data_IF_352161419756
#
_entry.id   IF_352161419756
#
_cell.length_a   1.000
_cell.length_b   1.000
_cell.length_c   1.000
_cell.angle_alpha   90.00
_cell.angle_beta   90.00
_cell.angle_gamma   90.00
#
_symmetry.space_group_name_H-M   'P 1'
#
loop_
_entity.id
_entity.type
_entity.pdbx_description
1 polymer ?
#
# COMPACT_ATOMS: atom_id res chain seq x y z
N UNK A 1 2.73 -6.30 6.06
CA UNK A 1 1.91 -6.42 4.77
C UNK A 1 3.41 -7.15 3.53
N UNK A 2 4.44 -7.47 4.55
CA UNK A 2 5.22 -8.44 3.31
C UNK A 2 4.99 -9.46 3.27
N UNK A 3 4.11 -10.44 4.29
CA UNK A 3 3.33 -11.53 3.80
C UNK A 3 2.02 -11.78 2.75
N UNK A 4 1.27 -10.30 2.85
CA UNK A 4 0.40 -10.44 2.45
C UNK A 4 0.29 -10.20 0.71
N UNK A 5 1.26 -9.75 0.28
CA UNK A 5 1.99 -9.31 -1.23
C UNK A 5 2.96 -9.60 -1.64
N UNK A 6 3.99 -10.80 -0.89
CA UNK A 6 4.92 -11.48 -1.08
C UNK A 6 4.93 -12.04 -2.50
N UNK A 7 6.22 -11.06 -3.21
CA UNK A 7 6.38 -12.09 -5.15
C UNK A 7 6.53 -13.11 -5.22
N UNK A 8 6.58 -13.99 -4.07
CA UNK A 8 7.18 -15.26 -4.05
C UNK A 8 6.19 -16.27 -3.81
N UNK A 9 4.99 -16.01 -2.59
CA UNK A 9 3.96 -16.73 -2.53
C UNK A 9 2.74 -15.69 -1.43
N UNK A 10 2.13 -14.80 -2.37
CA UNK A 10 1.47 -13.61 -1.95
C UNK A 10 0.18 -14.76 -1.58
N UNK A 11 -0.12 -14.09 -0.35
CA UNK A 11 -2.14 -14.41 0.29
C UNK A 11 -2.75 -13.71 -1.04
N UNK A 12 -2.19 -12.39 -1.67
CA UNK A 12 -3.24 -11.57 -2.14
C UNK A 12 -2.04 -11.38 -3.60
N UNK A 13 -3.19 -11.97 -5.20
CA UNK A 13 -2.43 -11.36 -6.38
C UNK A 13 -2.54 -10.29 -6.89
N UNK A 14 -1.81 -8.98 -7.03
CA UNK A 14 -2.12 -7.80 -7.48
C UNK A 14 -2.00 -7.70 -9.00
N UNK A 15 -1.04 -8.51 -9.81
CA UNK A 15 -1.08 -8.62 -10.64
C UNK A 15 -0.47 -10.15 -11.26
N UNK A 16 -0.54 -10.00 -12.86
CA UNK A 16 -0.23 -11.65 -13.09
C UNK A 16 1.37 -11.97 -12.81
N UNK A 17 1.08 -13.11 -11.65
CA UNK A 17 2.72 -12.99 -11.94
C UNK A 17 3.45 -14.19 -12.17
N UNK A 18 2.63 -14.81 -13.32
CA UNK A 18 3.18 -15.55 -14.44
C UNK A 18 4.65 -15.10 -15.20
N UNK A 19 4.40 -13.38 -15.65
CA UNK A 19 5.35 -12.58 -16.27
C UNK A 19 6.31 -11.96 -15.01
N UNK A 20 7.19 -11.54 -16.01
CA UNK A 20 8.37 -10.84 -14.86
C UNK A 20 7.70 -9.39 -14.57
N UNK A 21 7.46 -8.63 -16.04
CA UNK A 21 6.65 -7.70 -15.70
C UNK A 21 4.96 -7.39 -14.34
N UNK A 22 4.80 -8.65 -13.90
CA UNK A 22 3.41 -8.79 -13.23
C UNK A 22 4.57 -9.31 -11.88
N UNK A 23 5.31 -9.80 -11.89
CA UNK A 23 5.87 -9.92 -10.41
C UNK A 23 6.88 -8.98 -9.72
N UNK A 24 7.40 -7.68 -11.05
CA UNK A 24 7.80 -6.15 -10.54
C UNK A 24 6.49 -5.32 -10.05
N UNK A 25 5.70 -5.59 -10.76
CA UNK A 25 4.14 -4.76 -10.18
C UNK A 25 3.65 -5.58 -8.88
N UNK A 26 3.74 -6.73 -8.76
CA UNK A 26 3.39 -7.26 -7.44
C UNK A 26 4.50 -6.63 -6.39
N UNK A 27 5.59 -7.05 -6.48
CA UNK A 27 6.58 -6.18 -5.69
C UNK A 27 6.52 -4.51 -5.16
N UNK A 28 6.80 -4.12 -6.24
CA UNK A 28 6.05 -3.02 -6.18
C UNK A 28 5.12 -2.40 -5.48
N UNK A 29 3.60 -2.61 -5.93
CA UNK A 29 2.43 -1.75 -4.90
C UNK A 29 2.80 -3.23 -3.53
N UNK A 30 3.38 -4.00 -3.10
CA UNK A 30 4.13 -4.60 -2.07
C UNK A 30 4.70 -3.70 -0.97
N UNK A 31 5.44 -3.15 -1.69
CA UNK A 31 6.80 -1.92 -0.88
C UNK A 31 5.99 -0.75 -0.50
N UNK A 32 4.71 -0.27 -1.66
CA UNK A 32 4.28 1.21 -0.99
C UNK A 32 2.88 0.88 -0.19
N UNK A 33 2.50 -0.76 -0.02
CA UNK A 33 1.79 -1.02 0.93
C UNK A 33 2.37 -0.92 2.27
N UNK A 34 3.55 -1.31 2.38
CA UNK A 34 4.50 -1.77 3.26
C UNK A 34 4.95 -0.46 3.97
N UNK A 35 5.56 0.78 2.95
CA UNK A 35 5.94 2.34 3.33
C UNK A 35 4.86 2.85 3.67
N UNK A 36 3.59 2.74 3.04
CA UNK A 36 2.77 3.45 3.67
C UNK A 36 2.44 3.34 5.10
N UNK A 37 2.48 1.49 5.07
CA UNK A 37 1.94 1.42 6.63
C UNK A 37 3.03 1.64 7.79
N UNK A 38 4.12 1.82 7.72
CA UNK A 38 5.46 2.08 8.11
C UNK A 38 5.66 3.75 8.53
N UNK A 39 5.41 4.42 7.79
CA UNK A 39 6.02 5.87 7.32
C UNK A 39 4.64 6.59 7.59
N UNK A 40 3.28 6.34 7.09
CA UNK A 40 2.41 7.39 7.20
C UNK A 40 1.31 6.81 8.33
N UNK A 41 1.61 5.40 9.28
CA UNK A 41 0.99 4.81 10.37
C UNK A 41 0.71 6.32 11.22
N UNK A 42 0.17 7.06 11.80
CA UNK A 42 -0.87 8.03 12.13
C UNK A 42 0.53 8.43 13.64
N UNK A 43 1.17 9.39 13.31
CA UNK A 43 1.65 9.95 14.39
C UNK A 43 1.28 10.82 15.71
N UNK A 44 -0.53 11.34 15.36
CA UNK A 44 -1.10 11.30 16.14
C UNK A 44 -1.48 10.52 17.21
N UNK A 45 -1.55 9.05 16.71
CA UNK A 45 -1.99 8.20 17.77
C UNK A 45 -0.91 8.08 19.01
N UNK A 46 0.93 8.67 18.92
CA UNK A 46 1.72 8.71 19.54
C UNK A 46 1.92 10.39 19.97
N UNK A 47 1.95 11.32 19.52
CA UNK A 47 2.00 12.56 19.79
C UNK A 47 1.32 13.67 20.03
N UNK A 48 -0.05 13.45 19.79
CA UNK A 48 -1.40 14.80 19.90
C UNK A 48 -0.44 15.49 18.57
N UNK A 49 -0.20 15.24 17.99
CA UNK A 49 -0.02 16.35 16.59
C UNK A 49 -1.30 16.43 16.33
N UNK A 50 -1.44 17.95 16.25
CA UNK A 50 -2.66 18.36 15.23
C UNK A 50 -2.30 18.25 13.60
N UNK A 51 -3.27 17.39 12.86
CA UNK A 51 -3.12 17.33 11.69
C UNK A 51 -3.88 18.28 10.75
N UNK A 52 -3.27 19.13 9.85
CA UNK A 52 -4.04 19.95 8.91
C UNK A 52 -4.73 19.15 8.30
N UNK A 53 -5.74 19.92 7.69
CA UNK A 53 -7.07 19.51 6.46
C UNK A 53 -6.66 18.80 5.42
N UNK A 54 -5.70 19.32 5.13
CA UNK A 54 -4.85 19.52 3.64
C UNK A 54 -3.61 17.93 3.81
N UNK A 55 -3.20 17.93 5.05
CA UNK A 55 -2.43 16.53 5.02
C UNK A 55 -3.51 15.35 5.22
N UNK A 56 -4.60 15.57 5.63
CA UNK A 56 -5.31 14.20 5.98
C UNK A 56 -6.00 13.83 4.41
N UNK A 57 -6.13 15.30 3.48
CA UNK A 57 -6.40 15.02 2.15
C UNK A 57 -5.15 14.06 1.69
N UNK A 58 -4.17 13.80 1.93
CA UNK A 58 -3.02 13.43 0.73
C UNK A 58 -3.37 12.20 1.67
N UNK A 59 -3.18 12.05 2.88
CA UNK A 59 -3.18 10.32 2.95
C UNK A 59 -4.85 10.00 2.79
N UNK A 60 -5.74 10.52 2.27
CA UNK A 60 -6.97 9.85 1.83
C UNK A 60 -6.87 9.81 0.32
N UNK A 61 -6.13 10.51 -0.46
CA UNK A 61 -5.99 10.13 -1.77
C UNK A 61 -4.84 9.05 -2.04
N UNK A 62 -3.99 8.99 -1.04
CA UNK A 62 -2.49 8.09 -1.12
C UNK A 62 -3.63 6.25 -1.05
N UNK A 63 -4.41 6.36 0.15
CA UNK A 63 -4.94 5.52 0.71
C UNK A 63 -6.51 4.71 -0.50
N UNK A 64 -6.74 5.53 -0.87
CA UNK A 64 -8.49 5.55 -2.14
C UNK A 64 -7.04 4.65 -3.12
N UNK A 65 -5.74 5.51 -3.99
CA UNK A 65 -5.15 4.62 -4.72
C UNK A 65 -4.71 3.43 -4.63
N UNK A 66 -4.43 3.34 -3.58
CA UNK A 66 -3.59 2.04 -2.43
C UNK A 66 -4.82 0.84 -2.94
N UNK A 67 -6.24 1.31 -2.29
CA UNK A 67 -7.16 0.59 -2.26
C UNK A 67 -7.99 0.09 -3.52
N UNK A 68 -7.87 0.73 -4.90
CA UNK A 68 -8.45 0.90 -5.66
C UNK A 68 -7.56 -0.07 -6.63
N UNK A 69 -6.18 -0.33 -6.69
CA UNK A 69 -5.18 -1.33 -7.03
C UNK A 69 -5.78 -2.68 -6.30
N UNK A 70 -6.22 -2.89 -5.47
CA UNK A 70 -6.67 -4.20 -4.34
C UNK A 70 -7.75 -4.19 -5.01
N UNK A 71 -8.96 -3.56 -5.06
CA UNK A 71 -10.17 -3.85 -5.54
C UNK A 71 -9.98 -4.44 -7.17
N UNK A 72 -9.43 -3.56 -7.73
CA UNK A 72 -8.98 -4.17 -9.28
C UNK A 72 -8.06 -5.07 -9.33
N UNK A 73 -8.10 -6.11 -8.62
CA UNK A 73 -6.50 -7.26 -8.50
C UNK A 73 -7.12 -8.07 -9.76
N UNK A 74 -6.22 -8.81 -9.93
CA UNK A 74 -6.41 -10.28 -11.27
C UNK A 74 -6.67 -11.12 -10.59
#
# INVERSE_FOLDING_TARGET
MSRAFSKDNPVFTLADTSTMDGKNVQQGYMNLFLGSTIGIRNPSAHGNEEMEQIDAIHFLFLASLLLRKFDTRI
#
